data_IF_463903876179
#
_entry.id   IF_463903876179
#
_cell.length_a   1.000
_cell.length_b   1.000
_cell.length_c   1.000
_cell.angle_alpha   90.00
_cell.angle_beta   90.00
_cell.angle_gamma   90.00
#
_symmetry.space_group_name_H-M   'P 1'
#
loop_
_entity.id
_entity.type
_entity.pdbx_description
1 polymer ?
#
# COMPACT_ATOMS: atom_id res chain seq x y z
N UNK A 1 -4.07 6.55 -15.57
CA UNK A 1 -4.62 6.74 -14.52
C UNK A 1 -5.27 7.80 -14.18
N UNK A 2 -4.56 9.13 -14.58
CA UNK A 2 -5.41 10.60 -14.60
C UNK A 2 -6.34 10.75 -15.22
N UNK A 3 -6.88 9.80 -15.99
CA UNK A 3 -7.93 10.16 -17.13
C UNK A 3 -9.24 9.31 -16.38
N UNK A 4 -8.83 8.47 -15.46
CA UNK A 4 -9.74 7.22 -14.68
C UNK A 4 -10.92 8.33 -13.61
N UNK A 5 -10.33 9.57 -13.44
CA UNK A 5 -11.45 9.92 -12.64
C UNK A 5 -11.95 11.49 -12.76
N UNK A 6 -10.81 11.99 -14.05
CA UNK A 6 -11.42 13.03 -14.56
C UNK A 6 -12.63 13.31 -14.86
N UNK A 7 -13.18 14.57 -14.43
CA UNK A 7 -14.98 15.06 -13.94
C UNK A 7 -15.61 14.72 -12.77
N UNK A 8 -15.13 13.65 -12.07
CA UNK A 8 -15.65 13.61 -10.52
C UNK A 8 -15.16 14.25 -9.52
N UNK A 9 -16.09 14.12 -9.12
CA UNK A 9 -15.55 14.60 -7.31
C UNK A 9 -14.92 13.97 -6.70
N UNK A 10 -14.48 14.14 -5.95
CA UNK A 10 -14.17 13.40 -4.26
C UNK A 10 -15.01 12.19 -4.29
N UNK A 11 -16.15 13.14 -3.61
CA UNK A 11 -17.40 12.45 -2.72
C UNK A 11 -17.70 11.00 -3.85
N UNK A 12 -17.83 11.22 -5.43
CA UNK A 12 -18.12 10.62 -6.18
C UNK A 12 -17.28 9.22 -6.13
N UNK A 13 -15.61 9.62 -6.34
CA UNK A 13 -14.93 8.79 -6.26
C UNK A 13 -14.84 7.81 -5.00
N UNK A 14 -14.97 8.49 -4.15
CA UNK A 14 -15.16 7.49 -2.70
C UNK A 14 -16.12 6.38 -2.89
N UNK A 15 -16.95 6.98 -3.40
CA UNK A 15 -18.32 6.08 -3.15
C UNK A 15 -18.49 5.08 -4.06
N UNK A 16 -17.77 5.28 -5.36
CA UNK A 16 -17.49 4.08 -6.72
C UNK A 16 -16.40 3.70 -5.82
N UNK A 17 -15.26 3.80 -5.28
CA UNK A 17 -14.63 3.19 -3.95
C UNK A 17 -15.01 1.87 -3.05
N UNK A 18 -16.07 2.64 -2.45
CA UNK A 18 -16.69 1.80 -1.05
C UNK A 18 -17.46 0.53 -2.44
N UNK A 19 -18.44 1.05 -2.88
CA UNK A 19 -19.01 -0.28 -3.41
C UNK A 19 -17.99 -1.18 -4.39
N UNK A 20 -16.66 -0.86 -5.13
CA UNK A 20 -15.71 -1.67 -5.58
C UNK A 20 -14.93 -2.20 -4.72
N UNK A 21 -14.48 -1.99 -2.99
CA UNK A 21 -14.14 -2.55 -2.32
C UNK A 21 -15.10 -3.62 -1.44
N UNK A 22 -16.17 -3.54 -1.45
CA UNK A 22 -17.23 -3.89 -1.11
C UNK A 22 -17.21 -5.28 -1.72
N UNK A 23 -17.48 -5.17 -3.25
CA UNK A 23 -17.37 -6.30 -3.75
C UNK A 23 -16.24 -7.35 -3.61
N UNK A 24 -15.16 -6.66 -4.08
CA UNK A 24 -13.61 -7.28 -3.98
C UNK A 24 -13.47 -7.94 -2.67
N UNK A 25 -14.28 -7.91 -1.80
CA UNK A 25 -14.10 -8.08 -0.38
C UNK A 25 -15.06 -9.71 -0.51
N UNK A 26 -16.07 -9.47 -1.37
CA UNK A 26 -16.64 -10.88 -1.57
C UNK A 26 -15.97 -11.62 -2.50
N UNK A 27 -15.00 -11.12 -3.26
CA UNK A 27 -14.63 -12.30 -4.59
C UNK A 27 -13.94 -13.17 -4.16
N UNK A 28 -13.53 -13.93 -4.81
CA UNK A 28 -12.80 -15.32 -5.01
C UNK A 28 -10.98 -14.15 -4.65
N UNK A 29 -9.84 -14.94 -4.12
CA UNK A 29 -8.51 -14.45 -4.72
C UNK A 29 -7.91 -15.40 -5.43
N UNK A 30 -8.25 -15.07 -6.56
CA UNK A 30 -7.79 -15.41 -7.76
C UNK A 30 -7.09 -14.51 -8.72
N UNK A 31 -6.22 -15.34 -9.79
CA UNK A 31 -5.47 -14.35 -10.70
C UNK A 31 -6.21 -14.62 -11.85
N UNK A 32 -6.87 -13.32 -12.88
CA UNK A 32 -7.33 -13.61 -14.10
C UNK A 32 -6.79 -12.95 -15.08
N UNK A 33 -6.71 -13.48 -16.13
CA UNK A 33 -6.69 -12.79 -17.32
C UNK A 33 -7.51 -12.31 -18.47
N UNK A 34 -7.17 -10.93 -18.58
CA UNK A 34 -8.32 -10.34 -19.47
C UNK A 34 -7.57 -10.14 -21.05
N UNK A 35 -8.49 -10.33 -22.17
CA UNK A 35 -8.29 -9.68 -23.73
C UNK A 35 -8.71 -9.02 -24.23
N UNK A 36 -7.84 -8.10 -24.74
CA UNK A 36 -8.80 -7.04 -25.91
C UNK A 36 -9.68 -7.71 -26.50
N UNK A 37 -10.99 -7.16 -27.14
CA UNK A 37 -11.69 -8.22 -28.02
C UNK A 37 -11.19 -8.01 -29.08
N UNK A 38 -11.23 -8.94 -30.16
CA UNK A 38 -10.43 -9.19 -31.26
C UNK A 38 -10.92 -8.04 -32.46
N UNK A 39 -12.29 -7.37 -32.16
CA UNK A 39 -12.37 -6.21 -33.31
C UNK A 39 -12.39 -5.31 -32.63
N UNK A 40 -11.36 -5.40 -31.78
CA UNK A 40 -11.10 -3.51 -30.79
C UNK A 40 -9.74 -3.62 -31.32
N UNK A 41 -8.56 -4.39 -31.93
CA UNK A 41 -7.37 -4.31 -32.07
C UNK A 41 -7.11 -2.72 -32.10
N UNK A 42 -6.42 -1.90 -31.66
CA UNK A 42 -5.87 -0.54 -32.08
C UNK A 42 -4.26 -1.41 -33.02
N UNK A 43 -3.66 -0.20 -32.84
CA UNK A 43 -2.29 0.44 -33.10
C UNK A 43 -1.22 -0.93 -32.74
N UNK A 44 -1.69 -1.22 -31.37
CA UNK A 44 -0.53 -2.22 -30.43
C UNK A 44 -0.87 -3.53 -30.07
N UNK A 45 -2.01 -3.62 -31.38
CA UNK A 45 -2.94 -4.86 -31.70
C UNK A 45 -3.78 -5.46 -30.17
N UNK A 46 -3.78 -7.06 -29.96
CA UNK A 46 -4.35 -7.39 -28.79
C UNK A 46 -3.64 -7.40 -27.74
N UNK A 47 -4.48 -6.55 -26.57
CA UNK A 47 -3.83 -6.35 -25.12
C UNK A 47 -4.46 -7.52 -24.39
N UNK A 48 -3.36 -7.93 -24.15
CA UNK A 48 -3.85 -8.80 -22.69
C UNK A 48 -3.32 -8.60 -21.30
N UNK A 49 -3.97 -8.72 -19.91
CA UNK A 49 -3.24 -7.78 -18.63
C UNK A 49 -4.09 -9.05 -18.11
N UNK A 50 -3.37 -9.62 -16.88
CA UNK A 50 -3.14 -10.56 -15.92
C UNK A 50 -3.31 -9.49 -14.61
N UNK A 51 -4.38 -9.90 -13.78
CA UNK A 51 -4.25 -9.01 -12.77
C UNK A 51 -4.69 -9.84 -11.63
N UNK A 52 -4.30 -10.07 -9.91
CA UNK A 52 -5.62 -9.93 -8.85
C UNK A 52 -6.56 -10.01 -8.63
N UNK A 53 -7.60 -10.50 -8.44
CA UNK A 53 -8.88 -10.24 -7.96
C UNK A 53 -8.73 -10.89 -6.51
N UNK A 54 -10.15 -10.19 -5.63
CA UNK A 54 -9.93 -9.85 -4.53
C UNK A 54 -9.63 -9.26 -3.61
N UNK A 55 -9.59 -9.01 -2.06
CA UNK A 55 -9.43 -8.46 -1.27
C UNK A 55 -9.88 -8.90 -0.09
N UNK A 56 -8.85 -9.11 0.96
CA UNK A 56 -9.16 -9.63 2.34
C UNK A 56 -8.57 -8.66 3.06
N UNK A 57 -9.19 -7.79 4.39
CA UNK A 57 -8.73 -7.18 5.15
C UNK A 57 -7.84 -7.60 6.00
N UNK A 58 -6.53 -7.17 6.82
CA UNK A 58 -6.13 -8.25 7.58
C UNK A 58 -6.09 -7.52 8.94
N UNK A 59 -6.95 -8.73 10.02
CA UNK A 59 -7.15 -8.38 10.64
C UNK A 59 -5.95 -8.08 12.40
N UNK A 60 -4.90 -8.45 12.05
CA UNK A 60 -4.09 -8.59 12.44
C UNK A 60 -2.94 -7.22 12.34
N UNK A 61 -3.09 -6.49 11.43
CA UNK A 61 -3.43 -4.93 10.80
C UNK A 61 -3.89 -3.90 11.53
N UNK A 62 -5.49 -4.50 11.71
CA UNK A 62 -6.75 -3.94 11.99
C UNK A 62 -6.22 -4.09 13.95
N UNK A 63 -5.89 -4.80 14.08
CA UNK A 63 -5.27 -5.20 15.95
C UNK A 63 -4.06 -4.01 16.31
N UNK A 64 -2.96 -4.02 15.22
CA UNK A 64 -2.11 -2.89 15.28
C UNK A 64 -1.96 -1.69 15.61
N UNK A 65 -2.92 -1.64 14.38
CA UNK A 65 -3.28 0.10 14.33
C UNK A 65 -4.27 0.51 15.51
N UNK A 66 -5.11 -0.11 15.96
CA UNK A 66 -6.09 0.42 16.84
C UNK A 66 -5.00 0.24 18.50
N UNK A 67 -4.24 -0.95 18.59
CA UNK A 67 -2.98 -0.90 19.94
C UNK A 67 -2.48 0.24 20.13
N UNK A 68 -1.78 1.08 18.62
CA UNK A 68 -0.50 1.76 18.33
C UNK A 68 -1.77 3.08 18.82
N UNK A 69 -2.60 3.16 18.10
CA UNK A 69 -3.48 4.35 18.48
C UNK A 69 -4.28 4.38 19.88
N UNK A 70 -4.44 3.38 20.64
CA UNK A 70 -5.16 3.78 22.09
C UNK A 70 -3.48 3.97 22.81
N UNK A 71 -2.10 3.75 22.37
CA UNK A 71 -0.93 3.79 23.30
C UNK A 71 -0.66 5.17 22.73
N UNK A 72 -1.53 6.09 22.50
CA UNK A 72 -1.03 7.06 21.73
C UNK A 72 0.32 7.65 20.40
N UNK A 73 0.39 6.39 19.66
CA UNK A 73 0.71 6.77 18.49
C UNK A 73 0.37 6.79 17.63
N UNK A 74 0.63 7.98 16.89
CA UNK A 74 -0.16 8.11 15.48
C UNK A 74 0.07 7.54 14.43
N UNK A 75 -0.64 6.89 13.63
CA UNK A 75 -0.60 5.99 12.43
C UNK A 75 -1.07 6.36 10.77
N UNK A 76 -0.14 6.26 10.31
CA UNK A 76 -0.34 6.95 8.98
C UNK A 76 -0.43 6.04 7.96
N UNK A 77 -1.17 6.35 6.63
CA UNK A 77 -1.02 5.71 5.57
C UNK A 77 -0.52 6.57 4.50
N UNK A 78 0.37 6.07 4.52
CA UNK A 78 0.95 6.65 2.76
C UNK A 78 1.53 5.71 1.45
N UNK A 79 0.16 6.06 0.38
CA UNK A 79 -0.03 4.72 -0.27
C UNK A 79 0.10 5.75 -1.95
N UNK A 80 0.77 4.84 -2.63
CA UNK A 80 0.84 5.11 -4.32
C UNK A 80 -0.44 4.92 -4.92
N UNK A 81 -1.46 4.68 -4.39
CA UNK A 81 -2.76 4.98 -5.04
C UNK A 81 -3.64 6.19 -5.10
N UNK A 82 -4.37 6.47 -5.46
CA UNK A 82 -5.07 7.46 -5.71
C UNK A 82 -5.94 7.72 -4.13
N UNK A 83 -5.75 9.42 -3.72
CA UNK A 83 -6.17 9.43 -2.05
C UNK A 83 -7.73 9.29 -2.37
N UNK A 84 -8.04 9.77 -3.06
CA UNK A 84 -9.86 9.31 -3.06
C UNK A 84 -10.23 7.95 -2.93
N UNK A 85 -9.40 6.79 -3.72
CA UNK A 85 -9.65 5.58 -3.39
C UNK A 85 -9.33 4.88 -2.13
N UNK A 86 -8.85 5.40 -1.28
CA UNK A 86 -8.03 5.38 -0.24
C UNK A 86 -8.51 5.02 0.95
N UNK A 87 -8.96 6.42 1.45
CA UNK A 87 -9.47 7.24 2.09
C UNK A 87 -10.68 6.14 3.03
N UNK A 88 -12.03 5.73 1.99
CA UNK A 88 -13.03 4.62 2.31
C UNK A 88 -12.18 3.72 2.86
N UNK A 89 -11.37 2.79 2.28
CA UNK A 89 -10.85 1.89 3.03
C UNK A 89 -10.12 2.02 4.21
N UNK A 90 -9.09 3.31 4.19
CA UNK A 90 -8.88 3.56 5.82
C UNK A 90 -9.50 3.80 7.11
N UNK A 91 -10.04 4.57 6.08
CA UNK A 91 -11.57 4.99 7.68
C UNK A 91 -12.25 5.00 8.01
N UNK A 92 -12.96 4.17 6.98
CA UNK A 92 -14.24 3.89 7.31
C UNK A 92 -14.24 2.41 8.01
N UNK A 93 -15.23 2.88 9.13
CA UNK A 93 -15.44 1.47 10.63
C UNK A 93 -15.67 0.36 9.98
N UNK A 94 -16.59 0.04 8.88
CA UNK A 94 -17.25 -1.34 8.14
C UNK A 94 -15.51 -2.07 7.66
N UNK A 95 -14.38 -1.47 7.20
CA UNK A 95 -13.20 -2.37 7.35
C UNK A 95 -12.15 -2.51 8.36
N UNK A 96 -12.36 -2.18 9.21
CA UNK A 96 -11.93 -1.89 10.67
C UNK A 96 -10.74 -1.66 11.27
N UNK A 97 -9.78 -0.77 9.87
CA UNK A 97 -8.59 -0.21 10.23
C UNK A 97 -8.90 1.26 10.94
N UNK A 98 -9.56 1.73 10.71
CA UNK A 98 -9.94 2.82 11.59
C UNK A 98 -8.81 4.15 11.71
N UNK A 99 -8.31 4.34 10.60
CA UNK A 99 -7.44 5.26 10.53
C UNK A 99 -8.35 6.86 10.18
N UNK A 100 -7.32 7.61 10.95
CA UNK A 100 -8.38 9.30 10.79
C UNK A 100 -8.18 9.66 9.52
N UNK A 101 -8.72 9.95 8.88
CA UNK A 101 -8.87 10.56 7.25
C UNK A 101 -7.45 11.60 7.40
N UNK A 102 -7.59 12.51 8.28
CA UNK A 102 -6.32 13.41 8.44
C UNK A 102 -4.92 12.75 7.94
N UNK A 103 -4.91 11.92 8.65
CA UNK A 103 -3.83 10.41 8.61
C UNK A 103 -3.78 9.71 7.02
N UNK A 104 -4.06 10.09 6.49
CA UNK A 104 -4.46 9.27 5.05
C UNK A 104 -3.69 10.26 3.88
N UNK A 105 -2.61 9.59 3.59
CA UNK A 105 -2.08 9.95 2.29
C UNK A 105 -1.87 8.98 0.90
N UNK A 106 -1.97 10.18 -0.03
CA UNK A 106 -2.05 9.01 -0.96
C UNK A 106 -1.68 10.11 -2.45
N UNK A 107 -1.52 8.90 -3.69
CA UNK A 107 -1.39 9.93 -5.32
C UNK A 107 -2.57 11.32 -4.88
N UNK A 108 -2.36 12.76 -5.46
CA UNK A 108 -3.05 13.36 -5.69
C UNK A 108 -3.37 14.37 -7.47
N UNK A 109 -4.59 14.22 -8.06
CA UNK A 109 -4.51 14.92 -8.66
C UNK A 109 -5.37 16.56 -8.54
N UNK A 110 -5.25 17.42 -9.70
CA UNK A 110 -5.74 18.48 -9.27
C UNK A 110 -7.02 18.59 -9.50
N UNK A 111 -7.46 19.56 -8.91
CA UNK A 111 -9.07 20.08 -8.63
C UNK A 111 -9.37 21.44 -9.18
N UNK A 112 -10.40 21.66 -10.00
CA UNK A 112 -10.95 22.72 -10.32
C UNK A 112 -11.59 23.77 -9.40
N UNK A 113 -11.58 25.24 -9.14
CA UNK A 113 -12.41 25.65 -8.25
C UNK A 113 -13.74 24.85 -7.86
N UNK A 114 -14.62 24.22 -8.43
CA UNK A 114 -15.99 23.82 -8.07
C UNK A 114 -15.19 22.23 -7.53
N UNK A 115 -13.93 21.52 -7.36
CA UNK A 115 -13.76 20.66 -6.45
C UNK A 115 -13.90 19.45 -7.42
N UNK A 116 -14.00 19.65 -8.92
CA UNK A 116 -13.70 18.21 -10.04
C UNK A 116 -12.20 17.92 -10.14
N UNK A 117 -12.08 17.06 -10.38
CA UNK A 117 -10.97 16.18 -10.03
C UNK A 117 -10.54 17.03 -12.35
N UNK A 118 -9.55 16.92 -12.40
CA UNK A 118 -8.54 16.97 -13.93
C UNK A 118 -7.63 16.07 -13.78
N UNK A 119 -7.24 15.51 -15.41
CA UNK A 119 -6.52 14.33 -15.74
C UNK A 119 -4.76 15.06 -15.42
N UNK A 120 -4.80 15.18 -14.63
CA UNK A 120 -3.53 16.04 -14.21
C UNK A 120 -2.73 16.07 -12.37
N UNK A 121 -1.49 15.57 -12.38
CA UNK A 121 -0.94 15.32 -10.88
C UNK A 121 -1.20 16.88 -10.48
N UNK A 122 -1.25 16.89 -8.85
CA UNK A 122 -1.14 17.88 -7.96
C UNK A 122 0.40 18.40 -7.95
N UNK A 123 0.72 19.15 -9.20
CA UNK A 123 2.55 19.63 -8.78
C UNK A 123 3.32 20.56 -7.31
N UNK A 124 1.67 20.39 -6.68
CA UNK A 124 2.21 21.50 -5.32
C UNK A 124 2.24 20.39 -3.97
N UNK A 125 1.79 19.16 -4.43
CA UNK A 125 1.55 17.82 -3.47
C UNK A 125 2.99 16.75 -4.10
N UNK A 126 4.10 16.91 -3.30
CA UNK A 126 4.61 15.16 -3.07
C UNK A 126 3.60 13.60 -3.24
N UNK A 127 3.95 13.40 -4.71
CA UNK A 127 3.09 12.54 -4.97
C UNK A 127 3.83 10.78 -3.96
N UNK A 128 3.35 10.51 -3.55
CA UNK A 128 3.32 9.51 -2.30
C UNK A 128 3.65 8.25 -3.26
N UNK A 129 4.51 8.26 -4.47
CA UNK A 129 5.72 7.06 -5.07
C UNK A 129 7.15 7.22 -5.12
N UNK A 130 7.51 6.28 -4.51
CA UNK A 130 9.32 5.72 -4.40
C UNK A 130 9.51 6.91 -3.69
N UNK A 131 10.64 8.00 -4.07
CA UNK A 131 11.23 8.99 -3.19
C UNK A 131 10.05 9.88 -2.34
N UNK A 132 9.07 10.15 -3.48
CA UNK A 132 7.87 10.78 -2.75
C UNK A 132 7.00 10.40 -1.53
N UNK A 133 7.48 9.07 -0.89
CA UNK A 133 6.92 8.74 0.18
C UNK A 133 7.60 9.06 1.06
N UNK A 134 8.92 9.45 1.00
CA UNK A 134 10.14 9.82 2.13
C UNK A 134 9.44 11.76 1.80
N UNK A 135 9.45 12.07 1.04
CA UNK A 135 9.07 13.32 0.89
C UNK A 135 7.80 13.85 1.57
N UNK A 136 6.46 13.01 1.14
CA UNK A 136 5.45 13.46 1.89
C UNK A 136 5.55 12.85 3.62
N UNK A 137 6.28 11.93 3.90
CA UNK A 137 6.44 11.97 5.51
C UNK A 137 6.96 13.06 5.97
N UNK A 138 8.36 13.64 4.96
CA UNK A 138 8.83 14.92 5.82
C UNK A 138 8.52 16.05 5.98
N UNK A 139 7.95 16.79 4.78
CA UNK A 139 6.59 17.79 4.40
C UNK A 139 5.52 17.86 5.32
N UNK A 140 4.93 16.65 5.08
CA UNK A 140 3.29 16.90 5.77
C UNK A 140 3.40 15.78 6.95
N UNK A 141 3.82 14.71 7.44
CA UNK A 141 3.82 13.97 8.72
C UNK A 141 4.52 14.73 9.77
N UNK A 142 5.86 14.55 9.67
CA UNK A 142 6.65 15.01 10.84
C UNK A 142 6.44 16.54 10.93
N UNK A 143 6.18 17.31 10.24
CA UNK A 143 5.56 18.82 10.48
C UNK A 143 5.31 18.96 11.68
N UNK A 144 3.89 18.04 11.96
CA UNK A 144 3.19 17.91 12.62
C UNK A 144 3.50 16.94 14.03
N UNK A 145 4.82 16.80 13.99
CA UNK A 145 5.26 16.03 15.31
C UNK A 145 6.57 16.51 15.81
N UNK A 146 6.85 17.69 15.91
CA UNK A 146 8.11 18.29 15.52
C UNK A 146 9.13 17.84 14.85
N UNK A 147 9.26 17.80 13.91
CA UNK A 147 9.90 17.24 12.87
C UNK A 147 10.68 16.14 13.14
N UNK A 148 9.93 15.14 14.13
CA UNK A 148 10.22 13.95 14.66
C UNK A 148 10.32 12.14 13.38
N UNK A 149 11.16 11.94 13.04
CA UNK A 149 11.28 10.72 12.51
C UNK A 149 10.45 9.82 12.44
N UNK A 150 9.91 8.77 11.71
CA UNK A 150 8.86 7.93 12.33
C UNK A 150 9.82 6.67 13.12
N UNK A 151 8.62 6.01 13.86
CA UNK A 151 9.36 4.84 14.87
C UNK A 151 9.29 3.77 14.08
N UNK A 152 8.52 3.61 13.68
CA UNK A 152 7.76 1.62 12.86
C UNK A 152 7.32 2.47 11.19
N UNK A 153 8.09 1.87 10.38
CA UNK A 153 7.54 2.14 8.41
C UNK A 153 7.26 0.47 8.36
N UNK A 154 5.98 0.10 7.46
CA UNK A 154 5.45 -0.95 7.29
C UNK A 154 5.84 -0.75 5.58
N UNK A 155 5.84 -1.85 4.51
CA UNK A 155 5.95 -1.86 3.64
C UNK A 155 6.04 -3.56 2.83
N UNK A 156 6.05 -2.90 1.33
CA UNK A 156 5.83 -4.70 0.16
C UNK A 156 6.49 -4.42 -0.86
N UNK A 157 6.94 -3.42 -1.30
CA UNK A 157 6.79 -3.21 -2.61
C UNK A 157 8.34 -2.24 -2.74
N UNK A 158 9.03 -1.95 -3.91
CA UNK A 158 10.36 -1.12 -4.37
C UNK A 158 9.67 0.36 -4.39
N UNK A 159 8.03 0.96 -3.83
CA UNK A 159 7.62 1.89 -3.93
C UNK A 159 7.91 2.24 -2.39
N UNK A 160 8.11 1.30 -1.52
CA UNK A 160 8.03 1.94 -0.28
C UNK A 160 10.09 1.56 0.21
N UNK A 161 10.71 1.41 -0.51
CA UNK A 161 11.72 1.18 -0.31
C UNK A 161 12.60 2.43 0.36
N UNK A 162 12.22 3.57 -0.47
CA UNK A 162 12.93 4.84 0.12
C UNK A 162 12.75 5.12 1.09
N UNK A 163 11.32 5.36 1.85
CA UNK A 163 10.74 5.52 3.64
C UNK A 163 11.21 4.93 4.09
N UNK A 164 11.54 3.07 3.76
CA UNK A 164 12.22 2.48 4.67
C UNK A 164 13.54 2.42 5.28
N UNK A 165 14.22 2.85 4.33
CA UNK A 165 15.91 3.09 4.16
C UNK A 165 16.30 4.72 4.46
N UNK A 166 15.68 5.60 4.21
CA UNK A 166 15.83 7.42 4.62
C UNK A 166 15.77 7.78 5.86
N UNK A 167 15.27 7.38 6.69
CA UNK A 167 14.96 7.52 8.33
C UNK A 167 15.91 7.09 9.32
N UNK A 168 17.09 7.92 9.46
CA UNK A 168 18.09 7.16 10.21
C UNK A 168 17.72 6.79 11.73
N UNK A 169 16.64 7.38 12.58
CA UNK A 169 15.93 7.12 13.29
C UNK A 169 14.78 6.36 13.87
N UNK A 170 14.46 5.19 12.62
CA UNK A 170 13.94 4.28 12.51
C UNK A 170 14.17 3.29 13.48
N UNK A 171 13.51 2.60 14.19
CA UNK A 171 13.57 1.97 15.26
C UNK A 171 12.89 0.36 14.72
N UNK A 172 12.02 0.37 13.93
CA UNK A 172 11.85 -0.92 13.03
C UNK A 172 10.85 -1.32 11.87
N UNK A 173 11.71 -1.41 10.83
CA UNK A 173 11.05 -1.97 9.65
C UNK A 173 10.36 -3.13 9.61
N UNK A 174 8.97 -3.04 9.17
CA UNK A 174 8.26 -4.41 8.84
C UNK A 174 7.97 -4.30 7.26
N UNK A 175 8.41 -5.71 6.61
CA UNK A 175 8.80 -6.02 5.39
C UNK A 175 7.15 -7.34 5.28
N UNK A 176 6.58 -6.71 4.89
CA UNK A 176 5.55 -8.12 4.14
C UNK A 176 6.15 -9.00 3.02
N UNK A 177 6.92 -9.86 2.99
CA UNK A 177 7.49 -10.89 1.97
C UNK A 177 6.34 -10.72 0.88
N UNK A 178 6.94 -10.62 -0.05
CA UNK A 178 6.68 -10.68 -1.68
C UNK A 178 7.60 -11.78 -2.36
N UNK A 179 8.58 -12.37 -1.78
CA UNK A 179 9.43 -13.00 -2.50
C UNK A 179 10.05 -12.05 -3.67
N UNK A 180 10.45 -10.28 -3.48
CA UNK A 180 11.06 -9.77 -4.42
C UNK A 180 12.44 -9.98 -5.02
N UNK A 181 13.11 -9.81 -5.74
CA UNK A 181 14.07 -9.70 -6.10
C UNK A 181 15.36 -9.58 -5.04
N UNK A 182 16.01 -10.25 -4.47
CA UNK A 182 17.30 -10.02 -3.33
C UNK A 182 18.15 -9.10 -4.01
N UNK A 183 18.33 -8.77 -5.30
CA UNK A 183 19.57 -8.14 -5.84
C UNK A 183 18.82 -6.07 -5.56
N UNK A 184 17.78 -5.93 -5.55
CA UNK A 184 17.35 -4.28 -5.36
C UNK A 184 15.76 -4.40 -4.97
N UNK A 185 16.45 -2.71 -4.80
CA UNK A 185 14.83 -2.25 -4.27
C UNK A 185 14.65 -2.44 -2.43
N UNK A 186 13.44 -3.21 -2.03
CA UNK A 186 12.54 -3.88 -1.27
C UNK A 186 13.30 -4.63 -0.97
N UNK A 187 13.76 -5.87 -1.76
CA UNK A 187 14.38 -7.08 -1.55
C UNK A 187 15.95 -7.14 -0.95
N UNK A 188 16.46 -6.04 -1.36
CA UNK A 188 17.84 -5.81 -0.39
C UNK A 188 17.33 -5.78 1.22
N UNK A 189 16.33 -4.89 1.50
CA UNK A 189 15.84 -4.92 2.97
C UNK A 189 14.93 -5.93 3.57
N UNK A 190 14.63 -7.27 2.51
CA UNK A 190 14.04 -8.14 2.99
C UNK A 190 15.05 -9.31 3.03
N UNK A 191 16.45 -9.02 2.08
CA UNK A 191 17.32 -10.13 2.37
C UNK A 191 18.41 -9.35 3.43
N UNK A 192 18.28 -8.39 4.16
CA UNK A 192 18.45 -8.17 5.43
C UNK A 192 17.84 -8.45 6.68
N UNK A 193 16.69 -8.40 6.24
CA UNK A 193 15.83 -9.08 7.89
C UNK A 193 16.20 -10.38 7.80
N UNK A 194 16.07 -11.09 6.86
CA UNK A 194 16.88 -12.56 6.65
C UNK A 194 18.10 -12.91 7.52
N UNK A 195 18.99 -11.63 7.23
CA UNK A 195 20.59 -12.40 7.76
C UNK A 195 20.31 -12.03 9.29
N UNK A 196 19.79 -11.02 9.68
CA UNK A 196 19.87 -10.40 10.85
C UNK A 196 18.51 -10.75 11.81
N UNK A 197 18.21 -11.89 11.69
CA UNK A 197 17.00 -12.75 12.32
C UNK A 197 17.44 -13.27 13.51
N UNK A 198 16.60 -12.67 14.77
CA UNK A 198 16.76 -13.30 15.44
C UNK A 198 18.46 -12.00 16.58
N UNK A 199 19.06 -11.42 15.78
CA UNK A 199 19.66 -10.27 16.65
C UNK A 199 19.05 -9.04 17.34
N UNK A 200 19.50 -8.68 18.28
CA UNK A 200 19.18 -7.20 19.47
C UNK A 200 18.89 -6.23 18.53
N UNK A 201 20.30 -6.03 17.90
CA UNK A 201 20.21 -4.98 16.89
C UNK A 201 19.63 -5.07 15.08
N UNK A 202 18.62 -5.92 15.12
CA UNK A 202 17.44 -6.39 13.64
C UNK A 202 16.82 -5.23 13.79
N UNK A 203 17.34 -3.97 12.48
CA UNK A 203 16.04 -3.19 12.24
C UNK A 203 15.13 -3.55 11.35
N UNK A 204 15.25 -4.47 10.51
CA UNK A 204 14.23 -5.14 9.72
C UNK A 204 13.66 -6.22 9.73
N UNK A 205 12.45 -6.74 9.89
CA UNK A 205 11.78 -7.62 10.45
C UNK A 205 10.80 -8.14 8.79
N UNK A 206 10.78 -9.44 8.63
CA UNK A 206 9.84 -9.78 7.70
C UNK A 206 9.20 -10.83 7.96
N UNK A 207 7.48 -10.27 7.63
CA UNK A 207 6.19 -10.40 7.88
C UNK A 207 5.87 -11.58 6.52
N UNK A 208 5.59 -12.97 6.79
CA UNK A 208 5.53 -13.97 5.73
C UNK A 208 3.39 -13.67 5.46
N UNK A 209 3.15 -14.32 4.73
CA UNK A 209 1.76 -14.19 4.05
C UNK A 209 1.50 -15.63 3.78
N UNK A 210 0.05 -15.65 3.10
CA UNK A 210 -0.67 -16.85 2.66
C UNK A 210 -1.57 -15.75 1.30
N UNK A 211 -0.98 -15.78 0.38
CA UNK A 211 -1.64 -15.24 -0.45
C UNK A 211 -3.17 -16.04 -1.16
N UNK A 212 -3.13 -17.11 -0.97
CA UNK A 212 -4.53 -18.11 -0.92
C UNK A 212 -5.79 -17.80 -0.21
N UNK A 213 -5.76 -17.52 1.25
CA UNK A 213 -6.20 -16.83 2.22
C UNK A 213 -6.19 -15.22 2.58
N UNK A 214 -5.33 -14.71 2.23
CA UNK A 214 -5.49 -13.06 2.12
C UNK A 214 -5.06 -12.84 3.82
N UNK A 215 -4.00 -13.93 4.26
CA UNK A 215 -4.08 -13.65 6.09
C UNK A 215 -2.35 -13.60 6.02
N UNK A 216 -2.14 -13.26 7.27
CA UNK A 216 -0.32 -13.10 7.80
C UNK A 216 -0.22 -14.76 8.09
N UNK A 217 0.87 -14.91 8.34
CA UNK A 217 1.54 -16.07 8.95
C UNK A 217 2.27 -15.49 9.99
N UNK A 218 2.33 -17.01 11.12
CA UNK A 218 3.44 -17.27 11.99
C UNK A 218 4.66 -16.98 12.03
N UNK A 219 5.29 -17.01 10.35
CA UNK A 219 6.75 -16.60 10.39
C UNK A 219 6.88 -15.72 9.32
N UNK A 220 8.19 -15.91 8.37
CA UNK A 220 8.32 -15.21 7.38
C UNK A 220 8.19 -15.57 5.82
N UNK A 221 7.63 -16.54 6.12
CA UNK A 221 7.69 -17.29 4.78
C UNK A 221 6.38 -17.32 4.18
N UNK A 222 6.05 -16.70 2.81
CA UNK A 222 5.21 -16.59 2.03
C UNK A 222 4.68 -17.73 1.33
N UNK A 223 3.41 -18.24 1.50
CA UNK A 223 2.40 -18.93 0.50
C UNK A 223 2.00 -18.08 -0.83
N UNK A 224 2.77 -18.69 -2.05
CA UNK A 224 1.97 -17.54 -3.19
C UNK A 224 0.79 -18.01 -3.55
N UNK A 225 -0.35 -17.11 -3.99
CA UNK A 225 -1.33 -17.06 -4.90
C UNK A 225 -1.34 -18.56 -5.50
N UNK A 226 -2.06 -19.12 -5.83
CA UNK A 226 -2.51 -20.85 -6.74
C UNK A 226 -1.25 -21.93 -5.99
N UNK A 227 -0.47 -21.63 -5.29
CA UNK A 227 0.80 -22.81 -4.61
C UNK A 227 0.51 -22.71 -2.99
N UNK A 228 1.40 -24.17 -2.80
CA UNK A 228 0.52 -24.68 -1.61
C UNK A 228 1.94 -24.51 -0.81
N UNK A 229 3.15 -24.20 -1.52
CA UNK A 229 4.30 -24.33 -0.86
C UNK A 229 4.73 -22.43 -0.28
N UNK A 230 5.18 -23.10 0.92
CA UNK A 230 6.21 -21.42 1.60
C UNK A 230 7.21 -21.74 1.66
N UNK A 231 7.40 -20.08 1.28
CA UNK A 231 8.97 -20.16 0.30
C UNK A 231 9.43 -18.74 1.45
N UNK A 232 10.45 -18.76 1.60
CA UNK A 232 11.40 -17.22 2.28
C UNK A 232 11.72 -16.40 1.24
N UNK A 233 12.39 -16.64 0.45
CA UNK A 233 12.97 -15.91 -0.82
C UNK A 233 13.05 -16.48 -1.94
N UNK A 234 12.91 -15.76 -3.09
CA UNK A 234 13.75 -16.06 -4.48
C UNK A 234 14.69 -16.70 -4.39
#
# INVERSE_FOLDING_TARGET
MTYLYAGMTSEEVQALSEKSIDQALQDKLTSETWESPEGLKGESGQITVTFKRGVRSVKEMQNLYKTLMANGIDVYICSASYIDVIIPYASNSKYGYNIPKENVTGMRLKKDDKGVIQPEYDTNYAQTQGEGKTETIKKLIAVNHDNQEPILIAGDSNGDYAMLKDFPKLQMGIIFNLLRDPSKGIGLLQTKAIETYGQEDALYYLQGRDENKGVLLNGRETIKLDSKEAQLSR
#
